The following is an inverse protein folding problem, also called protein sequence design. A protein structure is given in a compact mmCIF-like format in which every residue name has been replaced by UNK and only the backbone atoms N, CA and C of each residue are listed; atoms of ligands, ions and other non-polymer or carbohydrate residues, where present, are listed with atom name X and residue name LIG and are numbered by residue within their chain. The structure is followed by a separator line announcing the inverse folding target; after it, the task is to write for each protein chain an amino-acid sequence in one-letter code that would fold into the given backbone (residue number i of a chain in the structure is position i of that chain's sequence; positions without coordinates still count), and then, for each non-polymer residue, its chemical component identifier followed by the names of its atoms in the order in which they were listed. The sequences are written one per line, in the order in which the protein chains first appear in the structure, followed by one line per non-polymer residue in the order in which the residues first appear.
data_IF_306524253959
#
_entry.id   IF_306524253959
#
_cell.length_a   1.000
_cell.length_b   1.000
_cell.length_c   1.000
_cell.angle_alpha   90.00
_cell.angle_beta   90.00
_cell.angle_gamma   90.00
#
_symmetry.space_group_name_H-M   'P 1'
#
loop_
_entity.id
_entity.type
_entity.pdbx_description
1 polymer ?
#
# COMPACT_ATOMS: atom_id res chain seq x y z
N UNK A 1 4.24 -11.86 11.94
CA UNK A 1 5.01 -10.76 11.62
C UNK A 1 4.02 -9.47 12.06
N UNK A 2 3.79 -8.82 13.63
CA UNK A 2 3.40 -7.91 13.52
C UNK A 2 3.49 -6.74 12.49
N UNK A 3 2.57 -5.67 12.59
CA UNK A 3 2.79 -4.50 11.39
C UNK A 3 3.76 -3.67 12.35
N UNK A 4 4.49 -3.26 11.45
CA UNK A 4 5.91 -2.13 11.86
C UNK A 4 5.68 -0.50 11.58
N UNK A 5 5.07 0.08 12.35
CA UNK A 5 4.93 1.46 12.13
C UNK A 5 6.41 2.82 12.11
N UNK A 6 6.63 3.03 11.30
CA UNK A 6 7.99 3.81 10.86
C UNK A 6 6.91 5.39 10.58
N UNK A 7 7.45 6.43 11.42
CA UNK A 7 7.23 7.63 11.14
C UNK A 7 8.74 8.19 10.30
N UNK A 8 8.36 9.21 9.49
CA UNK A 8 9.77 10.02 8.32
C UNK A 8 10.55 9.04 7.66
N UNK A 9 9.83 8.08 7.10
CA UNK A 9 10.33 6.53 6.51
C UNK A 9 11.17 7.38 5.11
N UNK A 10 10.73 8.50 4.16
CA UNK A 10 11.75 8.63 3.30
C UNK A 10 12.31 10.11 3.62
N UNK A 11 13.42 10.85 3.28
CA UNK A 11 14.41 11.53 3.34
C UNK A 11 13.34 12.43 2.44
N UNK A 12 13.09 13.68 3.50
CA UNK A 12 12.49 15.04 2.84
C UNK A 12 12.61 15.56 1.26
N UNK A 13 13.59 15.49 0.47
CA UNK A 13 13.56 15.85 -0.85
C UNK A 13 12.93 14.58 -1.52
N UNK A 14 13.32 13.26 -1.19
CA UNK A 14 12.00 12.50 -2.00
C UNK A 14 10.69 12.07 -1.75
N UNK A 15 10.05 12.70 -0.66
CA UNK A 15 8.78 12.96 -0.56
C UNK A 15 8.75 14.24 -1.15
N UNK A 16 8.91 15.28 -0.75
CA UNK A 16 8.61 16.21 -1.57
C UNK A 16 8.73 15.86 -3.25
N UNK A 17 9.69 15.76 -3.95
CA UNK A 17 9.68 14.52 -5.04
C UNK A 17 8.23 14.08 -5.43
N UNK A 18 7.89 12.96 -4.70
CA UNK A 18 7.29 11.64 -4.58
C UNK A 18 6.06 12.93 -4.64
N UNK A 19 5.73 13.43 -3.75
CA UNK A 19 4.02 14.12 -3.29
C UNK A 19 4.04 15.14 -4.61
N UNK A 20 4.97 16.11 -5.41
CA UNK A 20 5.08 16.88 -6.71
C UNK A 20 4.39 15.96 -7.33
N UNK A 21 5.13 14.87 -7.95
CA UNK A 21 4.73 14.15 -9.01
C UNK A 21 3.59 13.43 -8.95
N UNK A 22 3.27 12.92 -7.69
CA UNK A 22 1.27 12.53 -7.38
C UNK A 22 0.68 14.03 -7.65
N UNK A 23 0.74 15.05 -7.13
CA UNK A 23 -0.06 16.10 -7.70
C UNK A 23 -0.33 16.72 -9.17
N UNK A 24 0.81 16.47 -9.78
CA UNK A 24 0.94 16.32 -11.08
C UNK A 24 -0.12 15.21 -11.50
N UNK A 25 0.20 13.68 -11.74
CA UNK A 25 -0.95 12.76 -11.81
C UNK A 25 -2.08 13.34 -11.28
N UNK A 26 -2.60 13.55 -10.26
CA UNK A 26 -3.89 14.09 -9.85
C UNK A 26 -4.66 14.85 -10.78
N UNK A 27 -3.29 16.20 -10.82
CA UNK A 27 -4.29 17.17 -12.17
C UNK A 27 -4.63 16.97 -13.16
N UNK A 28 -4.27 15.63 -13.94
CA UNK A 28 -4.28 15.33 -14.85
C UNK A 28 -5.04 13.37 -15.40
N UNK A 29 -6.34 13.40 -14.31
CA UNK A 29 -7.00 12.55 -13.93
C UNK A 29 -7.70 11.77 -15.70
N UNK A 30 -7.71 11.98 -17.12
CA UNK A 30 -7.84 11.45 -17.82
C UNK A 30 -7.18 10.25 -18.04
N UNK A 31 -6.34 9.56 -17.34
CA UNK A 31 -5.10 8.61 -18.06
C UNK A 31 -5.17 7.67 -16.93
N UNK A 32 -5.90 7.67 -15.46
CA UNK A 32 -5.79 7.01 -15.19
C UNK A 32 -7.25 5.66 -15.05
N UNK A 33 -7.41 4.40 -14.35
CA UNK A 33 -8.20 3.28 -14.40
C UNK A 33 -8.48 3.53 -12.97
N UNK A 34 -10.15 3.35 -13.26
CA UNK A 34 -11.04 2.62 -11.53
C UNK A 34 -10.44 2.24 -11.20
N UNK A 35 -10.24 1.73 -9.76
CA UNK A 35 -10.04 0.14 -9.15
C UNK A 35 -11.00 -0.78 -9.07
N UNK A 36 -11.48 -1.61 -8.70
CA UNK A 36 -12.84 -2.32 -8.25
C UNK A 36 -12.71 -2.59 -7.42
N UNK A 37 -11.46 -2.25 -6.15
CA UNK A 37 -11.52 -2.50 -4.51
C UNK A 37 -11.99 -1.19 -4.03
N UNK A 38 -12.15 -0.18 -4.84
CA UNK A 38 -12.76 1.51 -3.85
C UNK A 38 -13.56 1.79 -5.35
N UNK A 39 -14.84 2.72 -4.49
CA UNK A 39 -15.43 3.65 -5.49
C UNK A 39 -14.93 4.63 -6.08
N UNK A 40 -14.16 5.66 -5.91
CA UNK A 40 -13.67 6.64 -6.94
C UNK A 40 -11.94 6.92 -6.70
N UNK A 41 -11.29 6.06 -7.23
CA UNK A 41 -9.80 5.88 -7.56
C UNK A 41 -9.04 6.11 -8.49
N UNK A 42 -7.66 7.03 -8.30
CA UNK A 42 -6.97 6.84 -9.51
C UNK A 42 -5.98 5.60 -8.58
N UNK A 43 -5.60 4.60 -9.62
CA UNK A 43 -4.23 3.65 -9.32
C UNK A 43 -3.90 3.42 -10.61
N UNK A 44 -2.42 3.42 -10.22
CA UNK A 44 -1.32 2.59 -11.01
C UNK A 44 -0.43 1.88 -10.55
N UNK A 45 -0.44 0.70 -11.33
CA UNK A 45 0.38 -0.74 -11.57
C UNK A 45 1.93 -0.15 -11.96
N UNK A 46 2.77 -0.49 -11.31
CA UNK A 46 4.13 -0.36 -11.88
C UNK A 46 4.56 1.42 -12.20
N UNK A 47 3.95 2.03 -11.45
CA UNK A 47 4.86 3.29 -12.33
C UNK A 47 6.12 3.45 -11.89
N UNK A 48 7.11 4.33 -12.79
CA UNK A 48 8.13 4.21 -12.70
C UNK A 48 8.97 4.65 -11.58
N UNK A 49 8.47 6.29 -11.19
CA UNK A 49 8.78 6.92 -9.87
C UNK A 49 8.88 5.97 -8.53
N UNK A 50 7.40 5.26 -8.40
CA UNK A 50 6.82 4.49 -7.19
C UNK A 50 7.74 3.22 -7.35
N UNK A 51 8.06 2.55 -8.37
CA UNK A 51 9.22 1.80 -8.14
C UNK A 51 11.01 1.86 -7.94
N UNK A 52 10.90 2.95 -8.38
CA UNK A 52 12.55 3.42 -8.09
C UNK A 52 12.29 3.84 -6.42
N UNK A 53 11.05 4.56 -5.77
CA UNK A 53 11.33 4.72 -4.80
C UNK A 53 10.97 3.42 -3.86
N UNK A 54 10.56 2.00 -4.45
CA UNK A 54 10.56 0.81 -3.52
C UNK A 54 12.18 -0.09 -3.94
N UNK A 55 12.75 0.24 -4.98
CA UNK A 55 14.42 -0.07 -4.61
C UNK A 55 15.02 0.31 -4.23
N UNK A 56 14.92 1.63 -3.81
CA UNK A 56 15.54 2.81 -3.03
C UNK A 56 15.40 2.60 -1.29
N UNK A 57 14.24 2.16 -1.56
CA UNK A 57 13.69 1.72 -0.28
C UNK A 57 14.01 0.31 0.64
N UNK A 58 14.04 -0.36 -0.26
CA UNK A 58 14.58 -2.18 0.00
C UNK A 58 15.87 -2.44 1.35
N UNK A 59 16.84 -1.51 1.18
CA UNK A 59 17.42 -1.86 2.60
C UNK A 59 16.89 -1.56 3.97
N UNK A 60 16.17 -0.08 4.47
CA UNK A 60 15.52 0.27 5.42
C UNK A 60 14.65 -1.16 5.91
N UNK A 61 13.66 -1.30 4.19
CA UNK A 61 12.64 -2.64 4.83
C UNK A 61 13.36 -3.94 5.04
N UNK A 62 14.35 -4.39 4.92
CA UNK A 62 14.97 -5.39 4.49
C UNK A 62 15.67 -5.48 6.43
N UNK A 63 16.04 -4.30 6.62
CA UNK A 63 16.41 -4.40 8.25
C UNK A 63 15.15 -4.23 9.33
N UNK A 64 14.54 -3.84 8.98
CA UNK A 64 13.37 -3.81 9.87
C UNK A 64 12.36 -5.06 10.08
N UNK A 65 12.61 -5.75 8.95
CA UNK A 65 11.68 -7.27 8.83
C UNK A 65 12.55 -8.53 9.44
N UNK A 66 13.84 -8.29 8.90
CA UNK A 66 15.00 -8.96 9.04
C UNK A 66 15.05 -10.02 8.25
N UNK A 67 15.10 -9.39 6.75
CA UNK A 67 14.78 -10.53 5.58
C UNK A 67 15.48 -9.71 4.77
N UNK A 68 16.11 -10.51 3.76
CA UNK A 68 16.29 -10.35 2.47
C UNK A 68 15.36 -10.47 1.55
N UNK A 69 14.97 -9.30 0.83
CA UNK A 69 13.37 -9.13 0.15
C UNK A 69 13.84 -8.96 -1.40
N UNK A 70 12.99 -9.78 -2.49
CA UNK A 70 12.64 -9.27 -3.68
C UNK A 70 11.69 -8.47 -3.76
N UNK A 71 11.84 -7.36 -4.61
CA UNK A 71 10.86 -5.98 -4.55
C UNK A 71 9.76 -6.94 -6.17
N UNK A 72 8.65 -6.88 -5.74
CA UNK A 72 7.33 -7.51 -6.87
C UNK A 72 7.25 -6.26 -7.71
N UNK A 73 5.99 -5.37 -7.15
CA UNK A 73 5.78 -4.42 -7.74
C UNK A 73 5.27 -2.97 -6.41
N UNK A 74 5.39 -1.63 -7.40
CA UNK A 74 4.72 -1.08 -6.89
C UNK A 74 3.35 -0.75 -6.84
N UNK A 75 2.29 0.14 -6.30
CA UNK A 75 0.82 0.53 -6.64
C UNK A 75 0.66 1.51 -6.14
N UNK A 76 0.34 2.17 -6.53
CA UNK A 76 -0.07 3.91 -6.30
C UNK A 76 -1.35 4.22 -6.39
N UNK A 77 -2.11 4.89 -5.61
CA UNK A 77 -3.15 5.01 -5.28
C UNK A 77 -3.65 6.51 -4.45
N UNK A 78 -4.42 6.86 -4.98
CA UNK A 78 -5.00 8.64 -4.66
C UNK A 78 -6.64 8.25 -4.18
N UNK A 79 -7.01 8.24 -2.98
CA UNK A 79 -8.06 8.13 -2.86
C UNK A 79 -9.05 9.61 -2.54
N UNK A 80 -9.82 9.76 -3.08
CA UNK A 80 -10.89 11.23 -2.72
C UNK A 80 -11.71 10.87 -2.08
N UNK A 81 -12.76 12.18 -2.09
CA UNK A 81 -13.65 12.17 -0.94
C UNK A 81 -14.48 11.46 -1.10
N UNK A 82 -15.01 10.46 -0.25
CA UNK A 82 -16.34 9.61 -0.02
C UNK A 82 -15.78 7.99 -1.14
N UNK A 83 -14.81 8.14 -1.20
CA UNK A 83 -13.85 6.86 -0.75
C UNK A 83 -13.14 5.98 -0.34
N UNK A 84 -13.43 4.25 0.15
CA UNK A 84 -12.86 3.57 1.17
C UNK A 84 -12.24 2.66 0.12
N UNK A 85 -11.43 1.77 1.54
CA UNK A 85 -10.82 0.33 1.23
C UNK A 85 -11.99 -1.14 1.49
N UNK A 86 -12.31 -1.62 0.48
CA UNK A 86 -12.75 -3.05 1.04
C UNK A 86 -12.09 -3.54 2.31
N UNK A 87 -12.55 -4.57 2.99
CA UNK A 87 -11.63 -5.62 3.66
C UNK A 87 -11.41 -6.37 2.44
N UNK A 88 -10.04 -6.95 2.71
CA UNK A 88 -9.15 -7.74 1.89
C UNK A 88 -7.98 -8.53 2.46
N UNK A 89 -7.94 -9.30 1.44
CA UNK A 89 -6.11 -9.47 1.86
C UNK A 89 -5.66 -9.51 0.65
N UNK A 90 -4.50 -9.17 0.20
CA UNK A 90 -3.43 -9.16 -1.07
C UNK A 90 -3.54 -10.62 -1.47
N UNK A 91 -2.73 -10.12 -2.71
CA UNK A 91 -2.14 -11.47 -3.09
C UNK A 91 -0.86 -12.20 -2.80
N UNK A 92 -0.46 -13.41 -3.01
CA UNK A 92 0.97 -14.00 -2.87
C UNK A 92 2.19 -13.00 -3.08
N UNK A 93 2.24 -12.31 -3.91
CA UNK A 93 2.93 -11.34 -4.37
C UNK A 93 3.23 -10.39 -3.59
N UNK A 94 2.57 -9.94 -2.63
CA UNK A 94 2.35 -9.32 -1.52
C UNK A 94 2.75 -9.53 -0.20
N UNK A 95 3.78 -10.49 0.06
CA UNK A 95 3.87 -10.86 1.20
C UNK A 95 4.22 -10.14 2.32
N UNK A 96 4.78 -9.42 1.88
CA UNK A 96 5.58 -7.49 2.74
C UNK A 96 4.69 -7.03 2.05
N UNK A 97 3.63 -5.77 2.39
CA UNK A 97 2.99 -4.76 1.94
C UNK A 97 4.11 -3.69 2.53
N UNK A 98 4.60 -2.50 2.21
CA UNK A 98 4.60 -1.07 2.93
C UNK A 98 3.69 -0.34 2.14
N UNK A 99 3.22 0.08 3.21
CA UNK A 99 1.32 1.39 2.93
C UNK A 99 2.82 2.44 3.48
N UNK A 100 2.55 3.70 2.50
CA UNK A 100 3.32 4.79 2.47
C UNK A 100 2.25 5.98 1.97
N UNK A 101 2.33 6.94 2.82
CA UNK A 101 1.47 8.14 2.98
C UNK A 101 2.57 8.75 2.12
N UNK A 102 2.36 9.73 1.05
CA UNK A 102 3.16 10.50 0.32
C UNK A 102 2.26 11.81 0.41
N UNK A 103 1.18 12.39 0.59
CA UNK A 103 0.34 13.72 0.98
C UNK A 103 -1.06 13.36 0.99
N UNK A 104 -1.60 14.31 1.37
CA UNK A 104 -3.09 14.63 1.29
C UNK A 104 -3.30 16.42 1.80
N UNK A 105 -4.92 16.34 1.38
CA UNK A 105 -5.12 17.66 1.60
C UNK A 105 -6.56 17.35 2.34
N UNK A 106 -7.10 18.22 3.76
CA UNK A 106 -6.09 18.46 4.41
C UNK A 106 -4.95 17.58 5.05
N UNK A 107 -3.40 18.09 5.00
CA UNK A 107 -2.19 17.52 5.53
C UNK A 107 -2.46 17.08 6.66
N UNK A 108 -2.86 17.86 7.54
CA UNK A 108 -2.79 17.54 9.02
C UNK A 108 -3.91 16.73 9.72
N UNK A 109 -4.62 16.12 8.87
CA UNK A 109 -5.43 15.14 9.00
C UNK A 109 -4.91 13.91 8.68
N UNK A 110 -4.65 12.95 10.00
CA UNK A 110 -4.35 11.59 9.29
C UNK A 110 -5.78 10.63 8.88
N UNK A 111 -5.48 9.53 8.05
CA UNK A 111 -6.62 8.85 7.28
C UNK A 111 -6.23 7.21 7.78
N UNK A 112 -6.91 6.65 8.36
CA UNK A 112 -6.59 5.58 9.12
C UNK A 112 -6.31 4.21 8.51
N UNK A 113 -5.31 3.27 8.44
CA UNK A 113 -5.59 1.85 8.00
C UNK A 113 -5.92 1.08 8.90
N UNK A 114 -7.28 -0.17 8.78
CA UNK A 114 -7.41 -1.17 9.99
C UNK A 114 -6.75 -2.30 9.34
N UNK A 115 -5.88 -3.07 10.00
CA UNK A 115 -4.99 -4.17 10.02
C UNK A 115 -5.48 -5.26 10.73
N UNK A 116 -5.88 -6.95 10.48
CA UNK A 116 -6.24 -7.41 11.42
C UNK A 116 -5.07 -8.82 12.00
N UNK A 117 -5.35 -8.99 13.52
CA UNK A 117 -4.67 -9.16 14.54
C UNK A 117 -3.76 -10.14 13.88
N UNK A 118 -4.89 -10.89 13.62
CA UNK A 118 -4.98 -12.55 12.79
C UNK A 118 -4.52 -12.96 11.71
N UNK A 119 -3.60 -13.57 11.26
CA UNK A 119 -3.61 -14.33 10.10
C UNK A 119 -4.62 -15.08 9.34
N UNK A 120 -5.46 -14.64 8.63
CA UNK A 120 -6.49 -15.54 7.91
C UNK A 120 -6.36 -16.55 7.07
N UNK A 121 -6.19 -17.66 7.18
CA UNK A 121 -5.76 -18.75 5.89
C UNK A 121 -6.96 -19.03 5.15
N UNK A 122 -7.86 -18.05 5.05
CA UNK A 122 -9.21 -18.51 4.18
C UNK A 122 -8.58 -18.03 3.17
N UNK A 123 -9.64 -18.41 1.82
CA UNK A 123 -9.70 -18.09 0.69
C UNK A 123 -10.22 -16.94 -0.03
N UNK A 124 -10.93 -16.04 0.89
CA UNK A 124 -11.06 -14.80 0.96
C UNK A 124 -11.07 -13.48 0.32
N UNK A 125 -10.90 -13.16 -1.23
CA UNK A 125 -10.11 -12.03 -1.41
C UNK A 125 -11.07 -10.76 -1.03
N UNK A 126 -12.75 -10.94 -1.01
CA UNK A 126 -13.12 -10.13 -0.81
C UNK A 126 -14.42 -10.09 0.35
N UNK A 127 -14.74 -9.33 0.96
CA UNK A 127 -15.88 -9.53 2.25
C UNK A 127 -16.88 -8.20 2.28
N UNK A 128 -17.80 -8.78 1.45
CA UNK A 128 -19.38 -7.71 1.33
C UNK A 128 -20.18 -7.47 2.13
N UNK A 129 -19.55 -7.65 3.58
CA UNK A 129 -20.44 -7.58 4.83
C UNK A 129 -20.12 -6.55 5.85
N UNK A 130 -20.53 -5.31 5.80
CA UNK A 130 -20.46 -4.90 7.69
C UNK A 130 -20.93 -5.50 8.33
N UNK A 131 -21.88 -6.55 8.61
CA UNK A 131 -22.04 -7.24 9.99
C UNK A 131 -20.76 -8.29 10.39
N UNK A 132 -19.73 -8.74 9.63
CA UNK A 132 -18.82 -9.07 10.14
C UNK A 132 -17.46 -8.12 10.54
N UNK A 133 -17.71 -7.04 10.46
CA UNK A 133 -16.81 -5.93 10.94
C UNK A 133 -17.00 -5.95 12.52
N UNK A 134 -17.92 -6.03 12.82
CA UNK A 134 -18.48 -5.54 14.05
C UNK A 134 -17.66 -7.35 14.56
N UNK A 135 -17.48 -7.99 14.58
CA UNK A 135 -16.48 -9.35 15.30
C UNK A 135 -15.88 -9.39 14.87
N UNK A 136 -14.61 -8.71 14.05
CA UNK A 136 -13.13 -8.34 14.21
C UNK A 136 -12.81 -7.59 15.13
N UNK A 137 -12.47 -7.84 16.56
CA UNK A 137 -11.87 -6.97 17.11
C UNK A 137 -10.84 -5.86 16.45
N UNK A 138 -11.10 -4.71 16.01
CA UNK A 138 -10.76 -3.90 15.50
C UNK A 138 -9.13 -3.20 16.55
N UNK A 139 -8.28 -3.90 16.88
CA UNK A 139 -7.65 -3.59 17.64
C UNK A 139 -6.12 -3.13 17.00
N UNK A 140 -6.12 -2.77 15.91
CA UNK A 140 -5.11 -2.41 15.22
C UNK A 140 -5.12 -1.73 14.09
N UNK A 141 -5.59 -0.43 14.36
CA UNK A 141 -5.39 0.79 13.89
C UNK A 141 -4.74 1.83 13.65
N UNK A 142 -3.76 2.49 12.68
CA UNK A 142 -2.77 2.77 12.79
C UNK A 142 -3.63 4.23 11.83
N UNK A 143 -2.51 5.48 12.59
CA UNK A 143 -3.08 6.52 12.17
C UNK A 143 -2.00 7.19 11.26
N UNK A 144 -2.43 7.37 9.64
CA UNK A 144 -1.40 7.49 8.84
C UNK A 144 -1.42 8.69 8.28
N UNK A 145 -0.38 9.22 8.35
CA UNK A 145 0.01 10.67 8.07
C UNK A 145 1.18 10.74 6.81
N UNK A 146 0.98 12.14 6.71
CA UNK A 146 2.32 12.18 5.69
C UNK A 146 3.82 11.77 6.16
N UNK A 147 4.53 11.13 5.29
CA UNK A 147 5.88 10.49 5.15
C UNK A 147 5.89 9.29 6.25
N UNK A 148 4.47 8.51 6.81
CA UNK A 148 4.60 7.34 7.50
C UNK A 148 4.09 6.33 6.85
N UNK A 149 5.03 5.32 7.30
CA UNK A 149 4.91 4.01 6.09
C UNK A 149 4.63 3.07 7.49
N UNK A 150 3.88 2.14 7.17
CA UNK A 150 3.48 0.83 7.32
C UNK A 150 3.82 -0.43 6.96
N UNK A 151 4.35 -1.35 7.63
CA UNK A 151 5.08 -2.45 6.95
C UNK A 151 4.06 -3.73 8.16
N UNK A 152 3.11 -4.63 6.64
CA UNK A 152 2.88 -5.75 7.47
C UNK A 152 2.60 -6.83 6.61
N UNK A 153 2.07 -8.14 6.70
CA UNK A 153 2.14 -9.31 5.63
C UNK A 153 0.64 -9.24 4.93
N UNK A 154 0.58 -8.12 3.92
CA UNK A 154 -0.77 -7.98 3.10
C UNK A 154 -1.44 -9.10 2.75
N UNK A 155 -1.09 -10.15 2.23
CA UNK A 155 -1.12 -11.49 2.02
C UNK A 155 -1.87 -12.19 3.33
N UNK A 156 -1.54 -12.35 4.63
CA UNK A 156 -2.00 -12.82 5.66
C UNK A 156 -3.12 -12.13 6.80
N UNK A 157 -3.01 -10.70 6.33
CA UNK A 157 -4.13 -10.01 7.25
C UNK A 157 -5.20 -9.41 6.38
N UNK A 158 -5.98 -9.15 7.35
CA UNK A 158 -7.36 -8.76 6.89
C UNK A 158 -7.28 -6.94 6.92
N UNK A 159 -6.98 -6.16 6.08
CA UNK A 159 -6.88 -5.02 6.30
C UNK A 159 -7.87 -4.10 4.94
N UNK A 160 -8.18 -3.10 5.91
CA UNK A 160 -8.86 -2.07 4.85
C UNK A 160 -8.82 -0.61 5.25
N UNK A 161 -9.85 0.30 4.45
CA UNK A 161 -9.76 2.09 5.05
C UNK A 161 -11.30 1.93 5.15
N UNK A 162 -12.02 3.11 6.29
CA UNK A 162 -13.30 3.34 6.41
C UNK A 162 -13.43 4.76 5.27
N UNK A 163 -14.15 5.64 5.02
CA UNK A 163 -14.66 6.32 3.92
C UNK A 163 -13.44 7.84 4.09
N UNK A 164 -12.51 7.77 3.40
CA UNK A 164 -11.93 9.11 3.48
C UNK A 164 -12.77 10.40 3.28
N UNK A 165 -11.95 11.55 3.96
CA UNK A 165 -12.54 12.88 4.49
C UNK A 165 -11.77 14.08 3.89
N UNK A 166 -10.67 13.50 3.04
CA UNK A 166 -10.06 14.25 2.45
C UNK A 166 -10.22 14.72 1.16
N UNK A 167 -10.05 15.64 0.79
CA UNK A 167 -10.09 15.87 -0.93
C UNK A 167 -8.59 15.00 -1.79
N UNK A 168 -8.03 15.13 -1.29
CA UNK A 168 -7.35 13.78 -1.76
C UNK A 168 -6.00 13.34 -1.06
N UNK A 169 -5.72 12.28 -0.94
CA UNK A 169 -4.72 11.35 0.21
C UNK A 169 -3.73 10.69 -0.60
N UNK A 170 -2.96 10.97 -1.15
CA UNK A 170 -1.85 9.65 -1.91
C UNK A 170 -1.09 8.84 -1.29
N UNK A 171 -1.66 7.54 -1.65
CA UNK A 171 -0.72 6.72 -1.17
C UNK A 171 0.33 5.45 -2.24
N UNK A 172 1.46 5.12 -2.19
CA UNK A 172 1.89 4.02 -2.45
C UNK A 172 2.44 2.84 -1.62
N UNK A 173 1.98 1.70 -1.95
CA UNK A 173 1.82 0.32 -1.27
C UNK A 173 3.13 -0.55 -2.25
N UNK A 174 4.51 -0.61 -1.73
CA UNK A 174 5.82 -1.25 -1.99
C UNK A 174 5.80 -2.84 -1.56
N UNK A 175 4.88 -3.32 -2.82
CA UNK A 175 5.20 -5.05 -2.19
C UNK A 175 6.50 -5.48 -2.37
N UNK A 176 6.76 -6.41 -1.43
CA UNK A 176 8.32 -7.89 -1.42
C UNK A 176 7.65 -9.21 -1.47
N UNK A 177 8.22 -9.96 -1.44
CA UNK A 177 9.02 -11.19 -1.14
C UNK A 177 9.85 -11.95 -0.71
N UNK A 178 10.31 -12.49 0.63
CA UNK A 178 11.32 -13.14 1.30
C UNK A 178 11.79 -13.96 0.29
N UNK A 179 13.06 -13.68 0.05
CA UNK A 179 14.07 -14.17 -1.07
C UNK A 179 14.19 -16.15 -1.06
N UNK A 180 14.22 -16.30 0.62
CA UNK A 180 14.16 -17.76 0.56
C UNK A 180 13.01 -18.30 0.76
N UNK A 181 11.42 -17.47 0.73
CA UNK A 181 10.37 -17.80 1.48
C UNK A 181 9.82 -18.54 0.27
N UNK A 182 8.54 -18.82 0.20
CA UNK A 182 7.73 -19.51 -0.72
C UNK A 182 7.29 -19.35 -1.50
N UNK A 183 7.50 -17.83 -1.97
CA UNK A 183 6.72 -16.71 -2.66
C UNK A 183 7.87 -16.00 -3.47
N UNK A 184 9.09 -16.60 -3.27
CA UNK A 184 10.46 -16.13 -4.00
C UNK A 184 10.20 -15.90 -5.80
N UNK A 185 9.50 -16.61 -6.19
CA UNK A 185 9.67 -16.75 -7.65
C UNK A 185 7.99 -15.30 -8.15
N UNK A 186 7.63 -14.78 -7.32
CA UNK A 186 7.16 -13.50 -7.40
C UNK A 186 8.04 -12.01 -7.98
N UNK A 187 9.44 -12.80 -7.57
CA UNK A 187 10.14 -11.88 -8.31
C UNK A 187 9.76 -10.53 -9.04
N UNK A 188 9.43 -9.41 -8.87
CA UNK A 188 9.11 -8.16 -9.93
C UNK A 188 8.27 -8.49 -10.29
N UNK A 189 7.24 -9.22 -9.71
CA UNK A 189 5.88 -9.89 -9.82
C UNK A 189 5.93 -10.60 -11.19
N UNK A 190 6.72 -11.54 -11.58
CA UNK A 190 6.99 -12.54 -13.04
C UNK A 190 7.21 -11.96 -13.90
N UNK A 191 7.87 -10.51 -13.56
CA UNK A 191 8.19 -9.06 -15.16
C UNK A 191 9.91 -10.02 -14.99
N UNK A 192 9.97 -9.77 -16.53
CA UNK A 192 11.77 -9.41 -16.38
C UNK A 192 12.55 -8.45 -15.50
N UNK A 193 12.31 -7.31 -15.08
CA UNK A 193 12.35 -6.24 -14.51
C UNK A 193 11.77 -5.17 -13.58
N UNK A 194 12.02 -4.50 -12.58
CA UNK A 194 11.02 -3.34 -12.07
C UNK A 194 10.95 -2.42 -13.61
N UNK A 195 9.46 -1.85 -13.21
CA UNK A 195 9.40 -0.83 -14.82
C UNK A 195 8.91 -1.44 -16.16
N UNK A 196 8.99 -2.82 -16.02
CA UNK A 196 8.86 -3.60 -17.01
C UNK A 196 7.13 -3.40 -16.99
N UNK A 197 6.12 -2.94 -18.15
CA UNK A 197 4.51 -2.92 -17.82
C UNK A 197 4.47 -4.98 -18.45
N UNK A 198 3.25 -5.00 -17.25
CA UNK A 198 2.64 -6.48 -18.30
C UNK A 198 1.70 -6.01 -19.44
N UNK A 199 2.06 -6.75 -20.03
CA UNK A 199 0.84 -6.95 -21.36
C UNK A 199 0.11 -7.20 -21.12
#
# INVERSE_FOLDING_TARGET
VEPIFIKEFLPQQLLNLAYSYCIIKYNNQNQFNIDSQTNYLISEHGDYLMETLMDLSTPVIEQNVNKKLWPTYSFFRIYDKGSDLRIHKDRESCEYTVALCLGADPLDKPYEIFVGEKDENSDYKYFDNQEKLTRLRIDNKYSMSQNNALIFKGMNKLHWREICEHDHYMMVFLHYVDQEGPYKDFKFDKRASLGEKKL
#
